data_IF_682378207583
#
_entry.id   IF_682378207583
#
_cell.length_a   1.000
_cell.length_b   1.000
_cell.length_c   1.000
_cell.angle_alpha   90.00
_cell.angle_beta   90.00
_cell.angle_gamma   90.00
#
_symmetry.space_group_name_H-M   'P 1'
#
loop_
_entity.id
_entity.type
_entity.pdbx_description
1 polymer ?
#
# COMPACT_ATOMS: atom_id res chain seq x y z
N UNK A 1 25.67 -11.31 -7.28
CA UNK A 1 25.29 -10.67 -6.82
C UNK A 1 24.29 -9.27 -6.74
N UNK A 2 24.13 -8.95 -7.64
CA UNK A 2 23.38 -7.99 -7.98
C UNK A 2 21.97 -8.35 -8.64
N UNK A 3 22.30 -9.73 -9.43
CA UNK A 3 21.09 -10.59 -10.10
C UNK A 3 19.86 -10.96 -8.94
N UNK A 4 20.85 -11.30 -7.87
CA UNK A 4 20.14 -12.12 -6.73
C UNK A 4 19.36 -10.53 -5.46
N UNK A 5 20.24 -9.29 -5.95
CA UNK A 5 19.25 -8.31 -4.98
C UNK A 5 18.43 -7.53 -5.67
N UNK A 6 18.34 -7.98 -7.50
CA UNK A 6 17.29 -7.81 -8.28
C UNK A 6 15.97 -8.87 -7.98
N UNK A 7 16.32 -10.33 -7.79
CA UNK A 7 15.18 -11.08 -7.39
C UNK A 7 14.70 -11.34 -6.01
N UNK A 8 15.06 -10.33 -5.16
CA UNK A 8 14.78 -9.82 -3.75
C UNK A 8 13.71 -8.59 -3.81
N UNK A 9 14.28 -7.71 -4.64
CA UNK A 9 13.54 -6.20 -4.76
C UNK A 9 11.51 -6.67 -5.75
N UNK A 10 11.78 -8.04 -6.03
CA UNK A 10 10.88 -8.15 -7.08
C UNK A 10 9.78 -8.95 -6.39
N UNK A 11 10.18 -9.72 -5.01
CA UNK A 11 9.09 -10.60 -4.67
C UNK A 11 8.00 -10.12 -4.14
N UNK A 12 6.75 -10.19 -4.68
CA UNK A 12 5.54 -10.12 -5.32
C UNK A 12 5.06 -8.49 -5.62
N UNK A 13 5.98 -8.52 -6.42
CA UNK A 13 6.23 -6.68 -7.10
C UNK A 13 4.51 -7.09 -8.29
N UNK A 14 4.55 -8.62 -9.30
CA UNK A 14 3.98 -8.39 -10.35
C UNK A 14 2.06 -8.97 -9.74
N UNK A 15 2.32 -9.48 -8.60
CA UNK A 15 1.02 -9.69 -7.71
C UNK A 15 0.47 -8.49 -7.07
N UNK A 16 1.40 -7.57 -6.46
CA UNK A 16 0.92 -6.29 -6.23
C UNK A 16 0.39 -5.37 -7.52
N UNK A 17 0.76 -5.70 -8.13
CA UNK A 17 0.30 -4.37 -9.69
C UNK A 17 -0.67 -4.83 -10.13
N UNK A 18 -0.75 -6.69 -10.22
CA UNK A 18 -1.76 -6.83 -10.97
C UNK A 18 -3.08 -7.11 -9.73
N UNK A 19 -3.03 -7.21 -8.54
CA UNK A 19 -4.27 -6.85 -7.75
C UNK A 19 -4.41 -5.45 -8.49
N UNK A 20 -3.23 -4.38 -7.79
CA UNK A 20 -4.25 -2.55 -8.04
C UNK A 20 -4.93 -2.99 -9.72
N UNK A 21 -4.43 -3.50 -10.79
CA UNK A 21 -4.55 -3.10 -11.91
C UNK A 21 -6.35 -4.09 -12.19
N UNK A 22 -6.10 -4.90 -11.59
CA UNK A 22 -7.81 -5.33 -11.07
C UNK A 22 -8.95 -4.88 -10.62
N UNK A 23 -7.98 -4.08 -9.56
CA UNK A 23 -8.75 -3.30 -9.02
C UNK A 23 -9.69 -2.29 -9.12
N UNK A 24 -8.80 -1.35 -10.11
CA UNK A 24 -8.62 -0.02 -10.47
C UNK A 24 -9.45 0.15 -12.10
N UNK A 25 -8.48 -0.81 -13.17
CA UNK A 25 -8.42 -0.74 -14.57
C UNK A 25 -10.07 -0.72 -14.78
N UNK A 26 -10.25 0.20 -15.42
CA UNK A 26 -12.12 0.19 -16.34
C UNK A 26 -12.98 0.55 -15.42
N UNK A 27 -12.73 0.60 -14.02
CA UNK A 27 -13.86 1.19 -12.72
C UNK A 27 -13.89 2.67 -12.37
N UNK A 28 -14.35 3.05 -12.14
CA UNK A 28 -14.56 4.77 -11.35
C UNK A 28 -14.00 4.11 -9.82
N UNK A 29 -13.01 5.28 -9.82
CA UNK A 29 -12.59 5.84 -8.74
C UNK A 29 -12.67 6.50 -7.63
N UNK A 30 -12.79 7.04 -6.43
CA UNK A 30 -12.92 8.00 -5.90
C UNK A 30 -11.21 8.06 -5.12
N UNK A 31 -10.56 9.51 -5.07
CA UNK A 31 -9.53 9.79 -4.57
C UNK A 31 -9.92 10.79 -3.27
N UNK A 32 -9.12 10.28 -1.80
CA UNK A 32 -9.27 11.34 -1.11
C UNK A 32 -7.70 11.90 -0.64
N UNK A 33 -8.21 12.93 -0.89
CA UNK A 33 -6.47 14.00 -0.12
C UNK A 33 -6.24 13.51 0.92
N UNK A 34 -4.79 12.99 1.22
CA UNK A 34 -4.48 13.16 2.90
C UNK A 34 -3.95 14.75 2.96
N UNK A 35 -4.57 14.61 4.44
CA UNK A 35 -4.72 16.46 4.77
C UNK A 35 -3.51 16.82 5.53
N UNK A 36 -2.73 16.26 6.25
CA UNK A 36 -1.65 16.40 6.25
C UNK A 36 -0.41 16.82 5.60
N UNK A 37 -0.14 15.82 4.67
CA UNK A 37 0.77 15.73 3.55
C UNK A 37 0.10 15.55 2.06
N UNK A 38 -0.20 16.82 1.46
CA UNK A 38 -0.86 16.58 0.09
C UNK A 38 -0.17 16.52 -1.23
N UNK A 39 0.98 16.70 -0.85
CA UNK A 39 2.26 16.57 -2.30
C UNK A 39 3.61 16.45 -1.62
N UNK A 40 4.00 15.22 -2.00
CA UNK A 40 5.46 15.06 -2.00
C UNK A 40 6.51 15.78 -2.37
N UNK A 41 7.78 15.68 -2.41
CA UNK A 41 9.21 16.34 -2.81
C UNK A 41 9.31 15.92 -4.05
N UNK A 42 8.57 15.61 -4.72
CA UNK A 42 8.75 14.90 -6.24
C UNK A 42 7.41 15.34 -6.97
N UNK A 43 6.34 15.87 -6.29
CA UNK A 43 5.18 16.74 -6.53
C UNK A 43 4.32 15.94 -6.78
N UNK A 44 4.05 14.50 -6.01
CA UNK A 44 2.80 13.62 -6.57
C UNK A 44 1.65 14.01 -5.40
N UNK A 45 0.55 14.00 -6.08
CA UNK A 45 -0.44 14.15 -4.98
C UNK A 45 -0.66 12.97 -4.23
N UNK A 46 -0.45 13.30 -2.88
CA UNK A 46 -0.44 12.21 -2.10
C UNK A 46 -2.12 11.81 -1.15
N UNK A 47 -2.44 10.46 -1.42
CA UNK A 47 -3.74 10.51 -0.75
C UNK A 47 -4.76 9.27 -0.97
N UNK A 48 -5.53 8.50 -0.62
CA UNK A 48 -6.28 7.39 -0.31
C UNK A 48 -7.23 7.24 -2.20
N UNK A 49 -7.10 5.70 -2.77
CA UNK A 49 -7.90 5.41 -3.59
C UNK A 49 -8.85 4.74 -3.26
N UNK A 50 -10.26 4.75 -3.45
CA UNK A 50 -11.38 3.85 -3.12
C UNK A 50 -12.23 3.24 -4.48
N UNK A 51 -12.77 2.21 -4.32
CA UNK A 51 -13.55 1.83 -5.36
C UNK A 51 -14.20 1.35 -5.01
N UNK A 52 -15.64 1.63 -5.34
CA UNK A 52 -17.13 0.99 -4.63
C UNK A 52 -17.32 0.80 -3.29
N UNK A 53 -16.42 2.18 -2.76
CA UNK A 53 -16.42 2.70 -1.36
C UNK A 53 -15.11 1.89 -0.68
N UNK A 54 -14.47 1.14 -1.42
CA UNK A 54 -12.93 -0.11 -0.18
C UNK A 54 -12.02 0.34 -1.26
N UNK A 55 -11.10 0.76 0.27
CA UNK A 55 -9.54 1.45 0.94
C UNK A 55 -8.50 0.54 -0.30
N UNK A 56 -8.33 0.84 -1.27
CA UNK A 56 -7.80 0.37 -2.26
C UNK A 56 -6.42 -0.32 -1.14
N UNK A 57 -5.81 0.97 -0.47
CA UNK A 57 -4.70 0.78 0.24
C UNK A 57 -4.33 0.00 1.13
N UNK A 58 -5.24 -0.37 2.31
CA UNK A 58 -5.64 -0.65 3.19
C UNK A 58 -5.46 -2.17 2.69
N UNK A 59 -6.31 -2.67 1.63
CA UNK A 59 -6.94 -3.86 1.00
C UNK A 59 -5.26 -4.65 0.48
N UNK A 60 -4.37 -3.56 -0.11
CA UNK A 60 -2.70 -4.12 -0.50
C UNK A 60 -2.00 -4.38 0.46
N UNK A 61 -2.00 -4.17 2.11
CA UNK A 61 -1.13 -3.72 3.04
C UNK A 61 -2.35 -5.54 3.85
N UNK A 62 -3.54 -5.32 3.94
CA UNK A 62 -4.06 -6.72 4.53
C UNK A 62 -3.71 -7.90 3.14
N UNK A 63 -3.59 -7.88 2.05
CA UNK A 63 -3.01 -8.86 1.52
C UNK A 63 -1.71 -9.37 1.35
N UNK A 64 -0.74 -8.75 2.51
CA UNK A 64 0.60 -8.41 2.61
C UNK A 64 1.21 -8.46 1.07
N UNK A 65 0.53 -7.38 -0.06
CA UNK A 65 0.98 -6.42 -1.28
C UNK A 65 1.80 -5.31 -0.96
N UNK A 66 1.70 -4.11 -0.14
CA UNK A 66 2.17 -3.36 0.86
C UNK A 66 3.08 -3.28 1.99
N UNK A 67 3.72 -2.62 2.38
CA UNK A 67 3.90 -2.32 3.83
C UNK A 67 3.45 -0.57 3.85
N UNK A 68 3.46 -0.58 5.46
CA UNK A 68 3.34 0.57 6.18
C UNK A 68 4.51 1.35 5.94
N UNK A 69 4.46 2.21 6.06
CA UNK A 69 5.68 3.02 6.35
C UNK A 69 5.44 4.59 6.47
N UNK A 70 5.83 5.18 7.93
CA UNK A 70 5.54 5.77 9.18
C UNK A 70 6.93 6.43 9.27
N UNK A 71 7.24 8.26 9.57
CA UNK A 71 7.60 8.75 9.71
C UNK A 71 7.11 9.03 11.24
N UNK A 72 8.48 8.70 12.03
CA UNK A 72 8.41 9.40 13.42
C UNK A 72 8.02 10.72 13.90
N UNK A 73 8.50 11.86 12.87
CA UNK A 73 8.55 12.97 13.25
C UNK A 73 7.50 13.73 12.63
N UNK A 74 5.98 12.81 11.65
CA UNK A 74 5.08 12.96 11.36
C UNK A 74 4.14 13.32 12.11
N UNK A 75 3.20 14.02 11.67
CA UNK A 75 1.82 14.02 12.61
C UNK A 75 1.26 12.41 11.64
N UNK A 76 0.22 11.94 12.63
CA UNK A 76 -0.80 10.72 11.94
C UNK A 76 -1.48 11.02 11.01
N UNK A 77 -1.44 10.39 10.13
CA UNK A 77 -2.13 10.33 8.76
C UNK A 77 -3.37 9.49 9.14
N UNK A 78 -4.46 10.30 7.98
CA UNK A 78 -6.05 9.29 8.61
C UNK A 78 -6.17 8.36 9.03
N UNK A 79 -5.76 7.14 8.16
CA UNK A 79 -6.03 5.87 8.35
C UNK A 79 -4.77 4.89 8.90
N UNK A 80 -4.14 5.75 9.88
CA UNK A 80 -2.86 4.99 10.33
C UNK A 80 -2.98 3.86 10.76
N UNK A 81 -3.70 3.96 11.87
CA UNK A 81 -4.56 2.26 12.72
C UNK A 81 -5.01 1.65 11.74
N UNK A 82 -5.67 1.55 10.87
CA UNK A 82 -6.46 0.43 10.05
C UNK A 82 -5.18 -0.24 8.62
N UNK A 83 -4.54 1.07 8.78
CA UNK A 83 -3.24 0.39 7.96
C UNK A 83 -2.31 -0.95 8.50
N UNK A 84 -2.30 0.20 9.85
CA UNK A 84 -0.95 -0.49 10.81
C UNK A 84 -1.92 -2.39 11.59
N UNK A 85 -3.24 -2.12 11.70
CA UNK A 85 -3.68 -3.41 11.94
C UNK A 85 -3.80 -4.31 10.97
N UNK A 86 -4.14 -4.24 9.52
CA UNK A 86 -4.31 -4.80 8.40
C UNK A 86 -2.69 -5.24 8.24
N UNK A 87 -1.42 -4.08 8.54
CA UNK A 87 0.17 -5.15 7.88
C UNK A 87 0.10 -6.43 9.35
N UNK A 88 0.05 -5.76 10.71
CA UNK A 88 -0.45 -6.91 11.84
C UNK A 88 -1.19 -8.02 11.65
N UNK A 89 -2.05 -8.27 10.95
CA UNK A 89 -2.56 -9.67 10.27
C UNK A 89 -2.13 -9.57 9.47
N UNK A 90 -1.18 -9.50 8.01
CA UNK A 90 -1.26 -9.99 7.17
C UNK A 90 0.89 -10.47 7.53
N UNK A 91 1.30 -9.52 8.52
CA UNK A 91 2.77 -10.82 9.12
C UNK A 91 1.76 -12.19 10.06
N UNK A 92 1.11 -11.84 10.87
CA UNK A 92 0.94 -13.10 11.57
C UNK A 92 0.11 -14.35 10.71
N UNK A 93 -0.49 -14.02 9.54
CA UNK A 93 -1.17 -14.98 8.57
C UNK A 93 0.19 -15.34 7.71
N UNK A 94 1.47 -14.62 7.71
CA UNK A 94 2.30 -14.76 6.60
C UNK A 94 1.75 -14.56 5.52
N UNK A 95 0.99 -13.55 4.81
CA UNK A 95 1.17 -13.31 3.29
C UNK A 95 1.85 -12.50 2.67
N UNK A 96 1.32 -12.45 1.57
CA UNK A 96 2.34 -11.84 0.32
C UNK A 96 4.32 -12.06 1.00
N UNK A 97 4.53 -10.28 1.32
CA UNK A 97 6.14 -9.76 1.35
C UNK A 97 6.66 -10.93 2.91
N UNK A 98 5.19 -10.91 3.83
CA UNK A 98 5.66 -11.67 4.89
C UNK A 98 5.82 -13.13 4.80
N UNK A 99 5.47 -13.75 3.88
CA UNK A 99 5.84 -15.11 3.69
C UNK A 99 7.52 -15.39 3.65
N UNK A 100 7.71 -16.13 4.62
CA UNK A 100 8.74 -16.80 4.22
C UNK A 100 9.37 -17.98 3.89
#
# INVERSE_FOLDING_TARGET
MELMLQKLRNLFFEEAKTFTENLVLGKEISFEQEENYKVDKFGRTLGYVFVNGINLNIELVKNGLARVVLYEKRAKIKYQDELLSAEKKARENKLGIWKK
#
